data_IF_471439283342
#
_entry.id   IF_471439283342
#
_cell.length_a   1.000
_cell.length_b   1.000
_cell.length_c   1.000
_cell.angle_alpha   90.00
_cell.angle_beta   90.00
_cell.angle_gamma   90.00
#
_symmetry.space_group_name_H-M   'P 1'
#
loop_
_entity.id
_entity.type
_entity.pdbx_description
1 polymer ?
#
# COMPACT_ATOMS: atom_id res chain seq x y z
N UNK A 1 -34.44 50.17 -11.83
CA UNK A 1 -33.23 50.55 -12.70
C UNK A 1 -32.89 51.81 -12.14
N UNK A 2 -31.43 51.89 -11.33
CA UNK A 2 -31.23 52.88 -11.07
C UNK A 2 -29.37 52.04 -11.14
N UNK A 3 -28.81 53.19 -12.17
CA UNK A 3 -27.43 53.10 -12.01
C UNK A 3 -26.99 53.95 -11.31
N UNK A 4 -26.06 53.37 -10.36
CA UNK A 4 -24.38 53.97 -9.33
C UNK A 4 -23.29 53.71 -9.31
N UNK A 5 -22.35 54.68 -9.99
CA UNK A 5 -21.25 54.20 -10.75
C UNK A 5 -20.29 55.13 -9.79
N UNK A 6 -18.97 54.32 -10.08
CA UNK A 6 -17.71 55.02 -9.42
C UNK A 6 -16.94 54.89 -7.91
N UNK A 7 -15.73 54.42 -7.36
CA UNK A 7 -14.41 54.53 -8.29
C UNK A 7 -13.34 53.59 -8.42
N UNK A 8 -12.67 53.49 -9.82
CA UNK A 8 -11.37 53.32 -9.97
C UNK A 8 -10.33 53.45 -8.65
N UNK A 9 -10.04 52.83 -7.97
CA UNK A 9 -8.03 52.86 -7.88
C UNK A 9 -7.07 52.27 -8.30
N UNK A 10 -5.98 52.66 -8.53
CA UNK A 10 -4.46 52.00 -9.18
C UNK A 10 -3.51 51.70 -8.32
N UNK A 11 -2.84 50.97 -8.44
CA UNK A 11 -1.25 50.46 -8.03
C UNK A 11 -1.24 49.02 -7.69
N UNK A 12 -0.51 48.29 -8.18
CA UNK A 12 0.76 48.35 -8.55
C UNK A 12 1.35 47.27 -9.35
N UNK A 13 1.76 47.15 -10.97
CA UNK A 13 2.67 46.45 -11.24
C UNK A 13 4.38 46.48 -11.11
N UNK A 14 4.80 45.56 -11.11
CA UNK A 14 6.49 45.51 -10.85
C UNK A 14 6.29 43.57 -11.33
N UNK A 15 7.19 43.70 -12.33
CA UNK A 15 7.64 42.64 -13.25
C UNK A 15 7.07 42.31 -13.81
N UNK A 16 6.57 42.76 -15.34
CA UNK A 16 6.47 41.36 -16.09
C UNK A 16 7.59 42.09 -17.36
N UNK A 17 8.59 41.81 -17.41
CA UNK A 17 9.16 42.61 -18.71
C UNK A 17 10.35 41.43 -19.22
N UNK A 18 9.87 40.13 -19.99
CA UNK A 18 10.75 39.21 -20.71
C UNK A 18 9.93 39.61 -22.45
N UNK A 19 10.94 39.60 -23.13
CA UNK A 19 10.70 40.23 -24.55
C UNK A 19 9.51 39.06 -25.50
N UNK A 20 8.72 39.88 -25.94
CA UNK A 20 8.16 38.67 -27.33
C UNK A 20 8.39 39.66 -28.78
N UNK A 21 9.73 39.01 -29.04
CA UNK A 21 10.27 39.62 -30.54
C UNK A 21 9.53 38.64 -31.77
N UNK A 22 8.54 38.98 -32.40
CA UNK A 22 8.99 39.37 -34.30
C UNK A 22 7.61 37.48 -34.49
N UNK A 23 6.59 37.01 -34.32
CA UNK A 23 6.14 36.75 -35.59
C UNK A 23 5.44 37.72 -36.11
N UNK A 24 5.25 37.87 -37.40
CA UNK A 24 4.83 36.91 -38.75
C UNK A 24 5.65 37.65 -40.14
N UNK A 25 5.98 36.52 -40.65
CA UNK A 25 5.87 36.96 -42.35
C UNK A 25 4.84 35.62 -42.59
N UNK A 26 4.35 36.37 -43.96
CA UNK A 26 3.28 35.74 -44.85
C UNK A 26 3.97 34.67 -45.46
N UNK A 27 3.23 33.04 -45.60
CA UNK A 27 3.13 32.21 -47.19
C UNK A 27 2.50 31.24 -46.96
N UNK A 28 1.60 31.64 -48.10
CA UNK A 28 0.29 30.97 -48.84
C UNK A 28 1.14 29.57 -49.77
N UNK A 29 0.66 28.32 -49.15
CA UNK A 29 0.97 27.70 -50.43
C UNK A 29 0.08 26.40 -50.02
N UNK A 30 -0.80 26.19 -50.73
CA UNK A 30 -0.85 25.29 -51.36
C UNK A 30 -1.37 23.86 -51.16
N UNK A 31 -2.73 23.49 -50.74
CA UNK A 31 -3.46 22.40 -50.94
C UNK A 31 -3.73 21.74 -52.11
N UNK A 32 -2.90 20.55 -52.38
CA UNK A 32 -3.36 19.35 -53.24
C UNK A 32 -4.02 18.35 -53.10
N UNK A 33 -4.99 17.78 -53.15
CA UNK A 33 -5.71 16.57 -53.03
C UNK A 33 -5.16 15.29 -53.73
N UNK A 34 -5.30 14.42 -53.44
CA UNK A 34 -5.95 12.63 -53.51
C UNK A 34 -4.61 11.78 -54.60
N UNK A 35 -3.98 10.90 -53.64
CA UNK A 35 -4.17 9.75 -53.68
C UNK A 35 -4.35 8.16 -53.20
N UNK A 36 -5.69 7.52 -53.25
CA UNK A 36 -6.12 6.14 -52.92
C UNK A 36 -5.23 5.58 -53.80
N UNK A 37 -4.78 4.33 -53.26
CA UNK A 37 -5.28 2.92 -53.93
C UNK A 37 -4.33 1.59 -53.23
N UNK A 38 -4.68 0.60 -53.01
CA UNK A 38 -5.15 -0.45 -51.87
C UNK A 38 -4.34 -1.78 -52.07
N UNK A 39 -4.83 -2.51 -50.94
CA UNK A 39 -4.39 -3.84 -50.94
C UNK A 39 -3.38 -4.77 -51.41
N UNK A 40 -3.45 -5.61 -49.79
CA UNK A 40 -2.95 -7.23 -50.15
C UNK A 40 -1.55 -7.76 -50.15
N UNK A 41 -1.02 -8.58 -49.00
CA UNK A 41 -1.09 -9.45 -49.49
C UNK A 41 -0.42 -10.53 -47.88
N UNK A 42 -1.75 -11.22 -47.26
CA UNK A 42 -1.17 -12.70 -46.63
C UNK A 42 -0.49 -13.88 -47.99
N UNK A 43 0.06 -14.58 -47.72
CA UNK A 43 0.47 -15.44 -46.29
C UNK A 43 1.70 -16.39 -46.78
N UNK A 44 2.19 -16.64 -45.22
CA UNK A 44 2.55 -18.43 -45.44
C UNK A 44 2.80 -19.31 -44.20
N UNK A 45 1.81 -20.22 -43.73
CA UNK A 45 2.53 -21.21 -42.81
C UNK A 45 2.88 -21.66 -43.46
N UNK A 46 3.70 -22.58 -43.10
CA UNK A 46 3.98 -24.19 -42.40
C UNK A 46 4.63 -24.99 -41.50
N UNK A 47 3.62 -25.67 -40.94
CA UNK A 47 3.64 -27.37 -40.82
C UNK A 47 5.30 -27.64 -40.08
N UNK A 48 5.24 -28.25 -38.71
CA UNK A 48 6.23 -29.34 -39.03
C UNK A 48 6.42 -30.06 -37.56
N UNK A 49 5.33 -31.44 -37.13
CA UNK A 49 5.76 -32.24 -36.45
C UNK A 49 6.69 -32.30 -35.24
N UNK A 50 6.08 -33.32 -34.04
CA UNK A 50 6.99 -34.07 -33.03
C UNK A 50 6.09 -34.37 -31.52
N UNK A 51 5.80 -35.28 -32.23
CA UNK A 51 5.19 -36.57 -30.97
C UNK A 51 6.37 -37.24 -29.99
N UNK A 52 6.70 -37.13 -28.74
CA UNK A 52 6.74 -38.17 -28.10
C UNK A 52 6.98 -37.72 -26.79
N UNK A 53 6.10 -38.54 -25.35
CA UNK A 53 5.56 -39.99 -25.83
C UNK A 53 6.73 -40.13 -24.79
N UNK A 54 7.25 -40.31 -23.31
CA UNK A 54 8.18 -41.39 -22.92
C UNK A 54 7.26 -41.08 -20.76
N UNK A 55 6.85 -41.99 -20.75
CA UNK A 55 6.79 -42.39 -19.27
C UNK A 55 7.87 -43.04 -18.94
N UNK A 56 8.44 -43.17 -17.52
CA UNK A 56 9.23 -44.45 -16.99
C UNK A 56 8.97 -43.90 -15.25
N UNK A 57 8.42 -45.05 -15.03
CA UNK A 57 8.33 -44.97 -13.67
C UNK A 57 8.87 -46.26 -13.38
N UNK A 58 9.25 -46.13 -11.71
CA UNK A 58 10.14 -46.99 -10.45
C UNK A 58 11.50 -47.67 -10.83
N UNK A 59 12.25 -47.52 -9.84
CA UNK A 59 12.68 -48.53 -8.82
C UNK A 59 13.39 -48.01 -7.59
N UNK A 60 13.37 -47.72 -6.86
CA UNK A 60 12.87 -49.30 -5.93
C UNK A 60 13.85 -49.47 -4.46
N UNK A 61 13.62 -49.80 -3.42
CA UNK A 61 14.66 -50.71 -2.42
C UNK A 61 15.91 -49.75 -1.81
N UNK A 62 16.41 -49.99 -1.03
CA UNK A 62 16.34 -50.99 -0.01
C UNK A 62 17.63 -50.55 1.72
N UNK A 63 16.67 -50.11 3.01
CA UNK A 63 17.22 -51.32 3.76
C UNK A 63 18.67 -51.16 4.36
N UNK A 64 18.55 -51.74 5.98
CA UNK A 64 19.59 -51.75 6.79
C UNK A 64 19.47 -50.64 8.28
N UNK A 65 19.01 -51.00 9.30
CA UNK A 65 19.18 -52.01 10.50
C UNK A 65 20.63 -51.46 10.95
N UNK A 66 20.65 -51.44 12.27
CA UNK A 66 19.86 -51.78 13.70
C UNK A 66 20.62 -51.22 15.11
N UNK A 67 19.71 -50.97 15.91
CA UNK A 67 20.13 -51.51 17.36
C UNK A 67 21.51 -50.80 18.01
N UNK A 68 21.20 -50.62 19.83
CA UNK A 68 21.17 -51.14 20.49
C UNK A 68 20.62 -49.91 21.34
N UNK A 69 20.63 -49.88 22.69
CA UNK A 69 19.53 -50.74 23.70
C UNK A 69 18.93 -49.77 25.05
N UNK A 70 18.15 -50.49 25.00
CA UNK A 70 17.69 -50.15 26.86
C UNK A 70 18.23 -50.92 27.68
N UNK A 71 18.17 -50.21 29.13
CA UNK A 71 17.02 -50.72 29.98
C UNK A 71 16.91 -49.89 31.50
N UNK A 72 15.57 -50.32 31.89
CA UNK A 72 14.60 -49.57 33.15
C UNK A 72 14.49 -48.29 33.73
N UNK A 73 13.19 -48.44 34.79
CA UNK A 73 12.74 -49.00 34.76
C UNK A 73 12.13 -48.18 36.16
N UNK A 74 10.68 -47.47 36.18
CA UNK A 74 10.09 -47.54 37.62
C UNK A 74 8.52 -47.64 37.55
N UNK A 75 7.59 -47.99 38.13
CA UNK A 75 6.19 -47.66 37.98
C UNK A 75 5.78 -46.89 38.94
N UNK A 76 4.85 -46.73 39.09
CA UNK A 76 3.62 -45.99 39.73
C UNK A 76 2.37 -45.20 39.78
N UNK A 77 1.34 -45.42 39.49
CA UNK A 77 0.20 -46.24 39.50
C UNK A 77 -0.23 -45.35 41.08
N UNK A 78 -0.91 -44.06 40.49
CA UNK A 78 -2.29 -43.72 41.31
C UNK A 78 -3.69 -43.21 40.54
N UNK A 79 -4.39 -44.13 41.14
CA UNK A 79 -6.05 -43.71 40.26
C UNK A 79 -6.78 -42.49 41.72
N UNK A 80 -7.28 -41.80 40.79
CA UNK A 80 -8.32 -41.14 41.58
C UNK A 80 -9.05 -40.37 40.62
N UNK A 81 -10.35 -40.87 40.31
CA UNK A 81 -11.74 -40.57 40.40
C UNK A 81 -12.16 -39.08 39.96
N UNK A 82 -12.80 -39.29 38.56
CA UNK A 82 -13.97 -38.67 38.43
C UNK A 82 -14.02 -37.46 38.89
N UNK A 83 -14.42 -36.12 38.19
CA UNK A 83 -15.09 -34.86 38.75
C UNK A 83 -15.76 -34.02 37.16
N UNK A 84 -16.91 -34.61 37.04
CA UNK A 84 -17.39 -33.61 36.41
C UNK A 84 -17.34 -33.19 34.66
N UNK A 85 -18.26 -33.91 33.63
CA UNK A 85 -18.96 -33.71 32.60
C UNK A 85 -19.69 -32.32 32.39
N UNK A 86 -18.57 -31.73 32.21
CA UNK A 86 -19.07 -30.01 31.18
C UNK A 86 -18.85 -29.16 30.14
N UNK A 87 -18.15 -30.07 29.22
CA UNK A 87 -17.65 -29.62 28.02
C UNK A 87 -18.77 -29.59 27.16
N UNK A 88 -19.45 -28.42 27.44
CA UNK A 88 -20.62 -27.72 26.17
C UNK A 88 -19.59 -27.62 24.89
N UNK A 89 -19.51 -28.56 24.13
CA UNK A 89 -19.00 -28.54 22.59
C UNK A 89 -20.23 -27.02 22.05
N UNK A 90 -19.66 -25.66 22.07
CA UNK A 90 -20.28 -24.55 21.32
C UNK A 90 -19.70 -25.02 20.26
N UNK A 91 -20.32 -24.80 18.74
CA UNK A 91 -19.66 -24.85 17.41
C UNK A 91 -19.12 -23.72 17.26
N UNK A 92 -17.46 -24.14 16.66
CA UNK A 92 -16.92 -22.75 16.47
C UNK A 92 -17.10 -22.15 15.14
N UNK A 93 -17.58 -20.96 15.33
CA UNK A 93 -17.32 -20.39 13.93
C UNK A 93 -18.73 -19.94 12.94
N UNK A 94 -18.75 -18.82 13.63
CA UNK A 94 -20.09 -17.95 13.48
C UNK A 94 -20.48 -16.43 13.80
N UNK A 95 -20.82 -16.63 15.43
CA UNK A 95 -21.74 -15.69 15.97
C UNK A 95 -20.41 -14.86 16.92
N UNK A 96 -19.30 -14.85 16.75
CA UNK A 96 -18.30 -14.14 17.33
C UNK A 96 -17.82 -12.72 16.82
N UNK A 97 -18.13 -12.13 15.94
CA UNK A 97 -17.90 -10.85 14.85
C UNK A 97 -19.26 -10.31 15.60
N UNK A 98 -20.43 -10.77 15.60
CA UNK A 98 -21.78 -9.52 16.18
C UNK A 98 -21.87 -9.53 17.93
N UNK A 99 -21.20 -10.42 18.74
CA UNK A 99 -21.47 -10.31 19.89
C UNK A 99 -20.20 -9.28 20.74
N UNK A 100 -19.28 -9.27 19.46
CA UNK A 100 -18.15 -8.31 20.01
C UNK A 100 -18.57 -6.84 20.14
N UNK A 101 -19.54 -6.45 19.48
CA UNK A 101 -19.97 -5.21 19.23
C UNK A 101 -20.57 -4.80 19.96
N UNK A 102 -21.03 -5.76 20.84
CA UNK A 102 -22.15 -5.13 22.11
C UNK A 102 -21.73 -5.10 23.37
N UNK A 103 -20.62 -5.96 23.60
CA UNK A 103 -20.00 -5.86 25.30
C UNK A 103 -19.08 -4.96 25.32
N UNK A 104 -18.20 -3.91 24.28
CA UNK A 104 -17.08 -3.03 23.91
C UNK A 104 -17.94 -1.81 25.13
N UNK A 105 -17.97 -1.83 26.09
CA UNK A 105 -18.76 -1.17 27.35
C UNK A 105 -18.09 0.43 27.10
N UNK A 106 -18.98 1.34 27.26
CA UNK A 106 -18.75 2.82 27.01
C UNK A 106 -17.19 3.39 27.88
N UNK A 107 -17.08 2.61 29.31
CA UNK A 107 -15.71 3.53 29.86
C UNK A 107 -14.71 2.79 29.27
N UNK A 108 -14.28 1.93 28.65
CA UNK A 108 -13.33 1.36 27.75
C UNK A 108 -12.51 2.05 26.87
N UNK A 109 -13.76 2.56 26.21
CA UNK A 109 -14.20 3.17 24.77
C UNK A 109 -13.38 4.38 24.82
N UNK A 110 -13.64 5.08 25.97
CA UNK A 110 -12.99 6.59 26.79
C UNK A 110 -11.42 6.55 27.12
N UNK A 111 -10.72 5.53 27.26
CA UNK A 111 -9.53 5.09 27.95
C UNK A 111 -8.27 4.59 27.03
N UNK A 112 -8.82 3.87 25.88
CA UNK A 112 -8.01 3.45 24.55
C UNK A 112 -8.16 4.39 23.68
N UNK A 113 -9.14 5.22 23.55
CA UNK A 113 -8.59 6.54 22.47
C UNK A 113 -7.88 7.88 22.99
N UNK A 114 -7.44 7.87 24.10
CA UNK A 114 -6.02 8.39 24.71
C UNK A 114 -5.26 7.94 24.20
N UNK A 115 -5.33 6.23 24.27
CA UNK A 115 -3.82 5.78 23.74
C UNK A 115 -3.28 5.45 22.07
N UNK A 116 -4.48 6.03 21.09
CA UNK A 116 -4.18 5.48 19.85
C UNK A 116 -3.77 7.12 19.46
N UNK A 117 -3.72 8.37 20.05
CA UNK A 117 -3.31 9.41 20.11
C UNK A 117 -2.05 10.06 21.50
N UNK A 118 -0.99 9.25 21.54
CA UNK A 118 -0.11 9.65 22.50
C UNK A 118 0.87 10.62 21.76
N UNK A 119 1.02 11.68 22.64
CA UNK A 119 1.91 13.12 22.62
C UNK A 119 2.70 12.64 21.34
N UNK A 120 3.68 11.32 21.38
CA UNK A 120 4.37 11.09 21.02
C UNK A 120 4.13 10.68 19.34
N UNK A 121 3.37 9.63 18.92
CA UNK A 121 2.68 9.69 17.92
C UNK A 121 1.94 10.92 17.46
N UNK A 122 1.35 11.70 17.56
CA UNK A 122 1.49 13.01 17.26
C UNK A 122 2.05 13.79 16.80
N UNK A 123 3.33 14.28 17.17
CA UNK A 123 4.82 14.55 17.37
C UNK A 123 5.33 14.44 16.07
N UNK A 124 5.29 12.50 15.98
CA UNK A 124 5.74 12.30 14.89
C UNK A 124 4.83 12.25 13.23
N UNK A 125 3.79 12.47 13.89
CA UNK A 125 2.61 12.38 12.31
C UNK A 125 2.92 14.15 11.84
N UNK A 126 2.92 14.79 13.06
CA UNK A 126 3.80 16.41 12.65
C UNK A 126 4.55 16.65 11.64
N UNK A 127 5.40 15.70 12.54
CA UNK A 127 7.36 15.33 11.52
C UNK A 127 6.68 14.76 10.18
N UNK A 128 6.45 14.20 10.11
CA UNK A 128 5.93 13.42 8.82
C UNK A 128 5.44 14.13 7.73
N UNK A 129 4.62 15.02 8.41
CA UNK A 129 3.96 16.64 7.70
C UNK A 129 4.67 16.92 7.22
N UNK A 130 5.78 17.62 8.00
CA UNK A 130 6.75 18.33 7.68
C UNK A 130 7.79 17.88 6.89
N UNK A 131 8.07 16.48 6.85
CA UNK A 131 8.89 16.26 5.86
C UNK A 131 8.10 16.12 4.74
N UNK A 132 6.76 15.75 4.42
CA UNK A 132 6.14 16.23 3.23
C UNK A 132 6.26 17.37 2.24
N UNK A 133 6.02 18.22 3.49
CA UNK A 133 6.17 19.79 2.40
C UNK A 133 7.55 20.14 1.79
N UNK A 134 8.83 19.20 2.80
CA UNK A 134 9.91 19.80 2.41
C UNK A 134 10.16 18.72 1.61
N UNK A 135 10.22 17.52 1.06
CA UNK A 135 10.17 16.33 0.35
C UNK A 135 9.46 17.13 -0.88
N UNK A 136 8.54 17.28 -1.19
CA UNK A 136 7.81 17.62 -2.01
C UNK A 136 8.48 19.19 -2.75
N UNK A 137 9.05 20.13 -1.76
CA UNK A 137 9.47 21.23 -2.61
C UNK A 137 11.59 20.98 -2.82
N UNK A 138 11.64 19.75 -2.38
CA UNK A 138 13.08 19.18 -3.01
C UNK A 138 12.55 18.72 -4.15
N UNK A 139 11.75 18.04 -4.48
CA UNK A 139 11.85 17.26 -5.92
C UNK A 139 11.61 18.38 -6.73
N UNK A 140 10.89 19.52 -6.84
CA UNK A 140 10.78 20.48 -7.56
C UNK A 140 12.11 21.55 -8.24
N UNK A 141 13.13 21.04 -7.05
CA UNK A 141 14.45 21.50 -7.82
C UNK A 141 14.88 20.80 -9.10
N UNK A 142 15.50 22.02 -10.74
CA UNK A 142 15.99 21.69 -11.56
C UNK A 142 16.85 20.69 -11.62
N UNK A 143 18.08 20.57 -11.04
CA UNK A 143 18.82 19.26 -10.93
C UNK A 143 17.99 17.89 -10.81
N UNK A 144 16.71 17.83 -9.82
CA UNK A 144 15.86 16.61 -9.99
C UNK A 144 15.01 16.28 -11.23
N UNK A 145 14.36 17.61 -11.57
CA UNK A 145 13.43 17.57 -12.49
C UNK A 145 14.20 17.26 -14.05
N UNK A 146 14.97 17.34 -14.26
CA UNK A 146 15.81 17.25 -15.62
C UNK A 146 16.39 15.86 -15.89
N UNK A 147 16.55 15.30 -14.91
CA UNK A 147 17.37 13.57 -14.64
C UNK A 147 16.33 12.98 -14.59
N UNK A 148 15.03 12.07 -15.52
CA UNK A 148 14.82 11.11 -15.35
C UNK A 148 15.05 10.26 -14.41
N UNK A 149 15.76 9.80 -14.29
CA UNK A 149 16.68 8.49 -13.38
C UNK A 149 16.27 9.20 -11.66
N UNK A 150 17.14 10.62 -11.63
CA UNK A 150 16.85 11.08 -10.33
C UNK A 150 15.09 11.83 -9.78
N UNK A 151 14.56 11.92 -10.65
CA UNK A 151 12.94 12.04 -10.58
C UNK A 151 12.41 11.05 -10.70
N UNK A 152 12.80 10.07 -10.57
CA UNK A 152 11.89 8.90 -10.51
C UNK A 152 12.01 7.95 -9.28
N UNK A 153 13.68 7.58 -9.28
CA UNK A 153 14.07 6.98 -7.65
C UNK A 153 13.77 7.95 -6.37
N UNK A 154 13.97 9.66 -6.59
CA UNK A 154 13.88 10.32 -5.55
C UNK A 154 12.28 10.31 -5.19
N UNK A 155 11.53 10.12 -6.09
CA UNK A 155 9.69 10.14 -5.96
C UNK A 155 9.42 9.04 -5.31
N UNK A 156 10.28 7.80 -5.74
CA UNK A 156 9.70 6.06 -5.40
C UNK A 156 10.62 6.39 -3.65
N UNK A 157 11.67 6.93 -3.52
CA UNK A 157 12.16 7.53 -2.13
C UNK A 157 11.43 7.43 -1.68
N UNK A 158 11.19 8.79 -1.39
CA UNK A 158 9.79 9.57 -0.65
C UNK A 158 8.62 8.83 -0.39
N UNK A 159 7.71 7.83 -1.23
CA UNK A 159 7.25 6.78 -1.60
C UNK A 159 7.44 6.03 -0.16
N UNK A 160 8.73 5.37 -0.03
CA UNK A 160 9.20 4.39 0.61
C UNK A 160 9.06 5.35 1.99
N UNK A 161 9.71 5.99 1.97
CA UNK A 161 9.62 6.83 3.69
C UNK A 161 9.08 7.34 4.26
N UNK A 162 7.61 7.12 3.27
CA UNK A 162 6.14 7.78 3.91
C UNK A 162 5.57 6.74 4.56
N UNK A 163 5.51 5.60 3.34
CA UNK A 163 5.14 4.24 4.06
C UNK A 163 5.90 4.10 5.44
N UNK A 164 7.47 3.68 5.43
CA UNK A 164 7.90 3.52 6.73
C UNK A 164 7.89 4.09 7.55
N UNK A 165 7.21 5.70 7.94
CA UNK A 165 7.64 6.24 8.60
C UNK A 165 6.31 6.71 9.08
N UNK A 166 4.86 6.28 8.54
CA UNK A 166 3.52 5.78 8.53
C UNK A 166 3.07 4.40 9.18
N UNK A 167 3.57 3.54 9.34
CA UNK A 167 3.60 2.15 10.24
C UNK A 167 4.75 2.39 10.84
N UNK A 168 5.71 3.14 11.71
CA UNK A 168 6.55 3.89 12.56
C UNK A 168 5.46 4.29 13.40
N UNK A 169 4.37 5.16 13.10
CA UNK A 169 4.19 5.91 14.17
C UNK A 169 2.62 4.99 14.11
N UNK A 170 2.12 4.03 13.89
CA UNK A 170 1.09 2.91 14.08
C UNK A 170 1.82 1.91 14.95
N UNK A 171 3.24 1.34 15.07
CA UNK A 171 3.55 0.19 16.13
C UNK A 171 4.59 0.81 17.02
N UNK A 172 4.69 2.17 16.92
CA UNK A 172 5.19 2.79 18.18
C UNK A 172 6.79 1.95 18.04
N UNK A 173 7.97 2.51 17.50
CA UNK A 173 9.17 1.58 17.40
C UNK A 173 9.72 1.31 18.94
N UNK A 174 9.61 0.35 19.39
CA UNK A 174 10.44 -0.24 20.81
C UNK A 174 11.00 -1.11 20.64
N UNK A 175 11.07 -2.04 19.89
CA UNK A 175 12.60 -3.08 19.14
C UNK A 175 13.03 -3.09 18.37
N UNK A 176 13.96 -4.29 18.19
CA UNK A 176 14.52 -4.49 16.79
C UNK A 176 13.82 -5.00 15.56
N UNK A 177 12.69 -6.16 16.01
CA UNK A 177 11.82 -6.49 15.75
C UNK A 177 10.93 -5.56 14.47
N UNK A 178 10.88 -4.50 15.08
CA UNK A 178 10.10 -3.53 14.85
C UNK A 178 9.97 -2.52 13.98
N UNK A 179 11.82 -2.85 13.85
CA UNK A 179 12.11 -2.12 12.96
C UNK A 179 12.66 -2.64 10.91
N UNK A 180 12.02 -4.35 11.47
CA UNK A 180 12.17 -4.68 10.03
C UNK A 180 10.12 -4.42 9.53
N UNK A 181 9.75 -4.56 10.16
CA UNK A 181 8.24 -4.14 10.23
C UNK A 181 8.40 -2.84 9.22
N UNK A 182 9.10 -1.89 10.23
CA UNK A 182 8.82 -0.45 9.33
C UNK A 182 10.19 -0.59 7.92
N UNK A 183 11.14 -1.28 8.13
CA UNK A 183 11.54 -1.40 6.39
C UNK A 183 10.80 -2.17 5.72
N UNK A 184 9.69 -3.49 5.85
CA UNK A 184 9.05 -3.75 5.10
C UNK A 184 8.11 -2.88 4.27
N UNK A 185 7.25 -1.54 5.30
CA UNK A 185 6.29 -0.88 5.15
C UNK A 185 6.60 -0.28 4.16
N UNK A 186 7.88 0.43 4.44
CA UNK A 186 8.69 1.34 3.03
C UNK A 186 8.89 0.60 1.70
N UNK A 187 9.29 -0.89 1.68
CA UNK A 187 9.37 -1.48 0.77
C UNK A 187 8.26 -1.65 0.05
N UNK A 188 7.19 -2.17 0.56
CA UNK A 188 5.58 -2.14 -0.04
C UNK A 188 5.28 -1.10 -0.47
N UNK A 189 5.40 0.58 0.24
CA UNK A 189 5.53 1.59 -0.49
C UNK A 189 5.65 1.85 -1.84
N UNK A 190 6.98 1.05 -2.35
CA UNK A 190 7.58 1.39 -3.41
C UNK A 190 7.79 1.13 -4.50
N UNK A 191 7.01 -0.94 -4.17
CA UNK A 191 6.99 -1.65 -4.72
C UNK A 191 5.82 -1.50 -6.08
N UNK A 192 5.08 -0.44 -5.85
CA UNK A 192 4.12 0.05 -6.79
C UNK A 192 4.20 0.32 -7.43
N UNK A 193 5.60 1.34 -7.71
CA UNK A 193 5.76 1.82 -9.00
C UNK A 193 6.46 0.66 -9.60
N UNK A 194 6.87 -0.08 -9.20
CA UNK A 194 7.46 -0.82 -10.51
C UNK A 194 5.87 -1.50 -11.24
N UNK A 195 5.07 -1.06 -11.57
CA UNK A 195 4.26 -1.66 -11.97
C UNK A 195 4.08 -1.15 -13.46
N UNK A 196 4.82 0.20 -13.76
CA UNK A 196 5.16 1.53 -14.22
C UNK A 196 6.20 0.28 -15.69
N UNK A 197 7.17 -0.54 -15.24
CA UNK A 197 7.92 -1.39 -15.60
C UNK A 197 7.18 -2.54 -16.39
N UNK A 198 6.53 -3.27 -15.32
CA UNK A 198 5.42 -3.99 -15.96
C UNK A 198 4.56 -3.79 -17.34
N UNK A 199 3.66 -2.41 -17.23
CA UNK A 199 3.15 -2.10 -17.83
C UNK A 199 3.57 -1.75 -19.24
N UNK A 200 4.65 -1.02 -18.46
CA UNK A 200 6.15 -1.02 -20.16
C UNK A 200 6.58 -1.81 -21.38
N UNK A 201 6.49 -2.85 -20.36
CA UNK A 201 6.49 -4.64 -20.67
C UNK A 201 8.34 -3.96 -21.03
N UNK A 202 9.21 -3.50 -20.16
CA UNK A 202 10.77 -2.75 -20.23
C UNK A 202 11.00 -2.26 -19.31
N UNK A 203 12.72 -2.54 -19.15
CA UNK A 203 13.13 -1.90 -17.99
C UNK A 203 13.85 -0.58 -18.51
N UNK A 204 13.02 0.08 -19.38
CA UNK A 204 13.65 0.95 -20.29
C UNK A 204 12.41 2.12 -18.67
N UNK A 205 13.55 3.18 -18.60
CA UNK A 205 12.50 4.42 -17.66
C UNK A 205 12.07 4.93 -18.22
N UNK A 206 12.66 5.50 -19.34
CA UNK A 206 11.89 6.14 -20.44
C UNK A 206 10.50 6.05 -20.79
N UNK A 207 10.80 4.36 -21.17
CA UNK A 207 9.31 3.78 -21.59
C UNK A 207 8.34 3.93 -20.13
N UNK A 208 8.70 3.41 -18.87
CA UNK A 208 7.85 3.43 -17.74
C UNK A 208 7.49 4.45 -17.54
N UNK A 209 8.10 5.97 -17.81
CA UNK A 209 7.01 7.04 -17.69
C UNK A 209 6.52 8.17 -18.66
N UNK A 210 6.74 6.91 -19.86
CA UNK A 210 5.91 7.84 -20.97
C UNK A 210 4.46 6.67 -21.02
N UNK A 211 4.04 5.67 -20.62
CA UNK A 211 2.80 5.12 -20.43
C UNK A 211 2.05 5.49 -20.96
N UNK A 212 0.73 5.00 -21.92
CA UNK A 212 -0.58 5.69 -22.37
C UNK A 212 -1.33 5.46 -21.37
N UNK A 213 -0.97 4.47 -20.18
CA UNK A 213 -2.32 4.17 -19.51
C UNK A 213 -1.79 4.30 -17.82
N UNK A 214 -2.89 4.18 -17.29
CA UNK A 214 -1.97 4.29 -15.91
C UNK A 214 -1.95 2.91 -15.44
N UNK A 215 -1.17 2.35 -14.33
CA UNK A 215 -0.67 1.01 -14.29
C UNK A 215 -1.89 0.73 -13.31
N UNK A 216 -1.96 -0.93 -13.21
CA UNK A 216 -2.92 -1.16 -12.51
C UNK A 216 -2.90 -1.18 -10.81
N UNK A 217 -1.82 -1.17 -9.98
CA UNK A 217 -1.55 -1.28 -8.70
C UNK A 217 -2.38 0.31 -8.02
N UNK A 218 -2.06 0.91 -9.38
CA UNK A 218 -1.98 2.37 -8.65
C UNK A 218 -3.91 2.86 -8.79
N UNK A 219 -4.23 1.82 -9.03
CA UNK A 219 -5.79 1.86 -8.94
C UNK A 219 -6.12 1.57 -7.82
N UNK A 220 -6.85 3.03 -6.76
CA UNK A 220 -7.13 2.96 -5.32
C UNK A 220 -8.12 1.80 -5.45
N UNK A 221 -8.81 1.51 -5.84
CA UNK A 221 -9.64 0.26 -5.61
C UNK A 221 -9.31 -1.43 -5.60
N UNK A 222 -8.05 -1.90 -6.21
CA UNK A 222 -6.70 -2.60 -6.11
C UNK A 222 -6.42 -2.75 -4.22
N UNK A 223 -6.10 -1.76 -3.06
CA UNK A 223 -6.15 -1.65 -1.95
C UNK A 223 -7.17 -2.35 -0.97
N UNK A 224 -8.03 -1.76 -0.49
CA UNK A 224 -9.32 -2.59 -0.39
C UNK A 224 -9.33 -4.11 -0.88
N UNK A 225 -9.46 -4.38 -2.20
CA UNK A 225 -8.95 -6.19 -2.71
C UNK A 225 -7.98 -6.71 -2.36
N UNK A 226 -6.72 -6.19 -2.17
CA UNK A 226 -5.52 -6.88 -2.04
C UNK A 226 -5.27 -7.00 -0.34
N UNK A 227 -5.88 -6.05 0.55
CA UNK A 227 -6.49 -6.12 1.72
C UNK A 227 -7.04 -7.36 2.62
N UNK A 228 -8.57 -7.53 1.57
CA UNK A 228 -9.48 -8.31 2.28
C UNK A 228 -8.72 -10.02 1.65
N UNK A 229 -8.18 -9.27 0.41
CA UNK A 229 -7.46 -10.71 -0.56
C UNK A 229 -6.44 -11.78 0.53
N UNK A 230 -5.85 -10.84 0.98
CA UNK A 230 -4.46 -11.10 1.99
C UNK A 230 -5.11 -11.70 3.53
N UNK A 231 -6.24 -11.19 3.78
CA UNK A 231 -6.59 -11.50 5.11
C UNK A 231 -7.53 -12.45 5.09
N UNK A 232 -8.16 -12.78 3.70
CA UNK A 232 -8.98 -14.34 2.83
C UNK A 232 -7.73 -15.36 2.81
N UNK A 233 -6.75 -14.98 2.41
CA UNK A 233 -5.56 -16.18 2.33
C UNK A 233 -5.03 -16.61 3.49
N UNK A 234 -4.53 -15.75 4.66
CA UNK A 234 -3.82 -15.92 5.61
C UNK A 234 -5.47 -16.62 6.38
N UNK A 235 -6.77 -16.37 6.40
CA UNK A 235 -7.72 -17.21 7.25
C UNK A 235 -7.40 -18.73 6.58
N UNK A 236 -7.52 -19.21 5.25
CA UNK A 236 -7.63 -20.45 3.91
C UNK A 236 -6.25 -21.18 4.50
N UNK A 237 -5.30 -20.04 4.89
CA UNK A 237 -3.93 -20.81 4.73
C UNK A 237 -3.78 -21.57 6.55
N UNK A 238 -4.38 -20.85 7.13
CA UNK A 238 -4.25 -21.02 8.72
C UNK A 238 -3.00 -20.01 9.23
N UNK A 239 -2.78 -19.15 8.90
CA UNK A 239 -1.70 -18.64 9.36
C UNK A 239 -1.81 -18.09 10.17
N UNK A 240 -0.65 -18.40 11.22
CA UNK A 240 -0.82 -17.97 12.88
C UNK A 240 -1.30 -16.53 13.02
N UNK A 241 -1.72 -16.13 14.05
CA UNK A 241 -1.96 -14.56 14.60
C UNK A 241 -0.73 -14.23 14.58
N UNK A 242 0.31 -14.38 14.25
CA UNK A 242 1.59 -13.48 14.15
C UNK A 242 2.02 -12.44 12.85
N UNK A 243 0.97 -12.61 12.06
CA UNK A 243 1.15 -11.83 10.85
C UNK A 243 -0.33 -11.19 10.76
N UNK A 244 -1.23 -10.95 11.74
CA UNK A 244 -2.31 -10.31 11.68
C UNK A 244 -2.06 -8.81 11.48
N UNK A 245 -1.18 -8.39 11.43
CA UNK A 245 -0.37 -6.78 11.03
C UNK A 245 -0.44 -6.55 9.35
N UNK A 246 0.16 -7.52 9.02
CA UNK A 246 0.22 -7.69 7.59
C UNK A 246 -0.73 -6.89 6.45
N UNK A 247 -2.11 -7.04 6.46
CA UNK A 247 -3.21 -6.28 6.04
C UNK A 247 -3.30 -5.01 6.07
N UNK A 248 -3.27 -4.61 7.44
CA UNK A 248 -2.47 -3.46 7.60
C UNK A 248 -1.60 -2.78 7.23
N UNK A 249 -0.47 -2.98 7.72
CA UNK A 249 0.40 -2.88 6.77
C UNK A 249 1.07 -2.32 5.57
N UNK A 250 0.24 -3.22 4.69
CA UNK A 250 -0.20 -3.26 3.08
C UNK A 250 -1.16 -2.12 2.92
N UNK A 251 -1.85 -2.06 3.69
CA UNK A 251 -3.15 -0.99 3.62
C UNK A 251 -2.51 0.62 3.95
N UNK A 252 -1.73 0.44 4.75
CA UNK A 252 -1.03 2.15 5.00
C UNK A 252 0.03 2.31 4.28
N UNK A 253 0.89 1.23 3.57
CA UNK A 253 1.74 1.53 2.71
C UNK A 253 1.30 1.90 1.17
N UNK A 254 -0.11 1.17 0.71
CA UNK A 254 -0.60 1.71 -0.27
C UNK A 254 -0.88 2.54 -0.68
N UNK A 255 -2.02 2.79 0.58
CA UNK A 255 -2.74 3.63 0.88
C UNK A 255 -1.59 5.49 0.68
N UNK A 256 -1.03 5.39 1.77
CA UNK A 256 -0.56 6.70 1.55
C UNK A 256 0.32 6.99 0.00
N UNK A 257 1.05 6.08 -0.17
CA UNK A 257 1.14 6.01 -1.74
C UNK A 257 0.56 6.76 -2.88
N UNK A 258 -0.94 6.17 -2.86
CA UNK A 258 -1.98 6.55 -3.57
C UNK A 258 -2.34 8.27 -3.49
N UNK A 259 -2.03 8.45 -2.17
CA UNK A 259 -2.72 10.06 -1.70
C UNK A 259 -1.98 10.76 -1.86
N UNK A 260 -0.43 10.37 -2.19
CA UNK A 260 0.92 11.29 -2.63
C UNK A 260 0.68 11.76 -4.20
N UNK A 261 0.57 10.68 -4.77
CA UNK A 261 0.31 9.64 -5.76
C UNK A 261 -0.66 10.54 -6.89
N UNK A 262 -1.68 10.93 -6.02
CA UNK A 262 -3.52 12.00 -5.90
C UNK A 262 -3.06 13.45 -5.96
N UNK A 263 -2.03 13.97 -5.90
CA UNK A 263 -1.61 15.07 -6.13
C UNK A 263 -1.46 15.58 -7.55
N UNK A 264 -0.76 14.64 -8.15
CA UNK A 264 -0.49 15.09 -9.70
C UNK A 264 -2.02 14.16 -10.12
N UNK A 265 -2.43 13.19 -9.98
CA UNK A 265 -3.20 12.32 -11.30
C UNK A 265 -5.15 12.68 -10.69
N UNK A 266 -4.80 12.62 -9.48
CA UNK A 266 -5.64 12.09 -8.59
C UNK A 266 -5.92 10.91 -8.12
N UNK A 267 -6.95 10.45 -7.62
CA UNK A 267 -7.64 9.11 -6.80
C UNK A 267 -8.22 8.37 -8.27
N UNK A 268 -7.56 6.79 -8.67
CA UNK A 268 -8.19 6.42 -9.62
C UNK A 268 -9.40 5.24 -9.03
N UNK A 269 -10.79 5.17 -9.07
CA UNK A 269 -11.38 4.05 -7.85
C UNK A 269 -12.47 3.89 -9.03
N UNK A 270 -11.99 2.88 -9.69
CA UNK A 270 -12.66 1.86 -10.33
C UNK A 270 -13.71 1.24 -10.29
N UNK A 271 -14.79 1.14 -10.90
CA UNK A 271 -15.37 1.41 -12.11
C UNK A 271 -15.88 3.05 -11.79
N UNK A 272 -15.43 3.78 -10.69
CA UNK A 272 -16.01 5.10 -10.71
C UNK A 272 -15.61 6.26 -11.27
N UNK A 273 -14.47 6.19 -11.76
CA UNK A 273 -13.43 6.33 -12.87
C UNK A 273 -12.70 7.40 -11.90
N UNK A 274 -11.70 8.16 -12.40
CA UNK A 274 -10.65 9.13 -11.72
C UNK A 274 -10.93 10.80 -10.67
N UNK A 275 -10.72 10.75 -9.53
CA UNK A 275 -11.00 12.33 -9.14
C UNK A 275 -9.91 13.34 -9.47
N UNK A 276 -10.32 14.58 -9.73
CA UNK A 276 -9.57 15.75 -9.99
C UNK A 276 -8.70 15.21 -8.80
N UNK A 277 -7.12 16.07 -9.50
CA UNK A 277 -5.89 15.74 -8.31
C UNK A 277 -6.50 16.26 -6.78
N UNK A 278 -5.62 16.07 -5.84
CA UNK A 278 -5.84 16.32 -4.37
C UNK A 278 -5.20 17.73 -4.30
N UNK A 279 -6.14 18.45 -3.56
CA UNK A 279 -5.20 20.02 -3.24
C UNK A 279 -3.97 19.43 -2.03
N UNK A 280 -3.18 20.12 -2.04
CA UNK A 280 -1.82 19.79 -1.86
C UNK A 280 -2.19 19.61 -0.22
N UNK A 281 -2.91 20.64 0.32
CA UNK A 281 -3.52 20.49 2.17
C UNK A 281 -4.04 19.13 2.44
N UNK A 282 -4.85 18.48 1.30
CA UNK A 282 -5.69 17.46 1.77
C UNK A 282 -5.03 16.27 1.70
N UNK A 283 -3.74 15.98 0.91
CA UNK A 283 -2.61 15.55 0.84
C UNK A 283 -1.97 14.97 2.08
N UNK A 284 -1.36 16.14 2.35
CA UNK A 284 -0.91 16.58 4.03
C UNK A 284 -1.46 15.75 4.91
N UNK A 285 -2.90 16.84 4.76
CA UNK A 285 -3.56 16.20 6.45
C UNK A 285 -4.17 14.91 6.49
N UNK A 286 -4.50 14.57 5.35
CA UNK A 286 -4.68 12.55 4.84
C UNK A 286 -3.40 11.94 5.54
N UNK A 287 -2.24 12.08 5.05
CA UNK A 287 -1.70 11.50 5.29
C UNK A 287 -0.36 11.61 6.68
N UNK A 288 -1.10 12.70 7.61
CA UNK A 288 -0.67 13.10 8.92
C UNK A 288 -1.84 11.91 9.39
N UNK A 289 -3.27 11.94 9.18
CA UNK A 289 -4.11 11.34 10.11
C UNK A 289 -4.34 9.77 9.80
N UNK A 290 -3.84 9.39 8.56
CA UNK A 290 -3.53 8.08 7.70
C UNK A 290 -3.46 7.19 8.97
N UNK A 291 -2.30 7.24 9.75
CA UNK A 291 -1.61 6.22 10.61
C UNK A 291 -2.62 6.12 11.85
N UNK A 292 -3.09 7.36 12.38
CA UNK A 292 -3.83 7.05 13.71
C UNK A 292 -5.53 6.66 13.23
N UNK A 293 -6.07 6.70 11.96
CA UNK A 293 -6.89 6.00 11.70
C UNK A 293 -6.46 5.05 11.67
N UNK A 294 -5.77 4.39 11.12
CA UNK A 294 -4.93 2.84 11.05
C UNK A 294 -5.46 2.10 11.97
N UNK A 295 -4.52 3.12 13.03
CA UNK A 295 -4.42 2.24 14.69
C UNK A 295 -5.67 2.40 15.35
N UNK A 296 -6.52 3.33 14.84
CA UNK A 296 -7.98 3.10 15.49
C UNK A 296 -8.79 2.06 14.81
N UNK A 297 -8.50 1.78 13.93
CA UNK A 297 -9.20 0.50 13.29
C UNK A 297 -8.86 -0.67 13.25
N UNK A 298 -7.37 -0.96 13.75
CA UNK A 298 -6.83 -1.94 14.31
C UNK A 298 -7.53 -2.21 15.64
N UNK A 299 -7.70 -1.10 16.34
CA UNK A 299 -8.48 -1.23 18.04
C UNK A 299 -9.39 -1.71 17.84
N UNK A 300 -10.39 -1.53 16.81
CA UNK A 300 -11.88 -1.94 16.77
C UNK A 300 -12.02 -3.22 15.90
N UNK A 301 -10.95 -3.24 15.25
CA UNK A 301 -11.05 -5.03 14.75
C UNK A 301 -10.76 -6.20 16.06
N UNK A 302 -10.12 -5.48 17.11
CA UNK A 302 -8.96 -7.02 18.31
C UNK A 302 -7.79 -6.98 17.29
N UNK A 303 -6.83 -6.70 16.67
CA UNK A 303 -5.99 -6.96 15.94
C UNK A 303 -4.77 -6.09 16.42
N UNK A 304 -4.84 -4.88 17.58
CA UNK A 304 -4.15 -4.55 18.07
C UNK A 304 -4.15 -5.28 19.62
N UNK A 305 -5.29 -5.56 19.72
CA UNK A 305 -4.89 -6.19 21.19
C UNK A 305 -4.17 -7.84 20.99
N UNK A 306 -4.03 -8.53 19.99
CA UNK A 306 -3.33 -9.01 19.37
C UNK A 306 -2.05 -9.61 19.23
N UNK A 307 -1.32 -7.97 18.61
CA UNK A 307 -0.04 -7.43 18.71
C UNK A 307 0.53 -7.27 20.15
N UNK A 308 -0.43 -6.70 21.10
CA UNK A 308 0.07 -6.31 22.44
C UNK A 308 0.07 -7.63 23.21
N UNK A 309 -0.78 -8.48 23.37
CA UNK A 309 -0.36 -9.67 24.09
C UNK A 309 0.56 -10.68 24.05
N UNK A 310 0.95 -10.51 22.70
CA UNK A 310 2.45 -10.89 21.79
C UNK A 310 3.67 -10.78 22.39
N UNK A 311 3.79 -9.25 22.08
CA UNK A 311 4.99 -8.51 22.51
C UNK A 311 4.79 -8.47 24.08
N UNK A 312 4.36 -8.81 24.93
CA UNK A 312 4.65 -8.85 26.26
C UNK A 312 4.42 -7.55 26.85
N UNK A 313 3.41 -6.58 26.58
CA UNK A 313 3.33 -5.35 27.46
C UNK A 313 2.49 -5.95 28.38
N UNK A 314 2.82 -5.94 29.51
CA UNK A 314 2.26 -6.18 30.80
C UNK A 314 2.21 -4.09 30.83
N UNK A 315 1.09 -3.91 30.47
CA UNK A 315 0.99 -2.58 30.87
C UNK A 315 0.13 -2.65 32.33
N UNK A 316 1.52 -2.20 32.94
CA UNK A 316 1.23 -2.35 34.31
C UNK A 316 0.12 -1.36 34.44
N UNK A 317 -1.26 -0.71 35.20
CA UNK A 317 -1.95 0.22 35.74
C UNK A 317 -1.61 1.31 36.69
#
# INVERSE_FOLDING_TARGET
MIVLDCPKTSLSRRYQRVELTASTRLTCERQEPLREEPASRRPQEPRGLGRSGRRLRLYGAAEGRSAVGSPADCEASWDTRDEDKNRLLVPDGCCCILTQFMMASKVEKTQALPQCFSAESLISSLGLGIFCLVADRLLRFSVIHQNDWLRALSDNIVHGVIGMWSWAVVTGIKKKSDFGEVLLAGFLASVIDIDHFFLARSLSLKAALTLPRRPFLHCSTVIPVAVVSLKLAMHLFRLRDSWCFLPWMLFISWASHHIRDGIRHGLWICPFGKTSPLPFWLYVTTTLSLPHLCSFLMYLTGTRQTISSKHGMRVDV
#
